data_IF_381015387466
#
_entry.id   IF_381015387466
#
_cell.length_a   1.000
_cell.length_b   1.000
_cell.length_c   1.000
_cell.angle_alpha   90.00
_cell.angle_beta   90.00
_cell.angle_gamma   90.00
#
_symmetry.space_group_name_H-M   'P 1'
#
loop_
_entity.id
_entity.type
_entity.pdbx_description
1 polymer ?
#
# COMPACT_ATOMS: atom_id res chain seq x y z
N UNK A 1 -5.16 32.23 0.23
CA UNK A 1 -6.16 31.98 0.02
C UNK A 1 -5.87 31.26 -1.69
N UNK A 2 -6.26 30.09 -1.31
CA UNK A 2 -6.37 30.17 -3.38
C UNK A 2 -8.10 29.61 -3.35
N UNK A 3 -8.22 30.42 -4.34
CA UNK A 3 -10.21 30.01 -4.34
C UNK A 3 -9.65 28.78 -5.44
N UNK A 4 -10.21 27.51 -4.58
CA UNK A 4 -10.66 26.23 -4.86
C UNK A 4 -11.80 26.45 -5.99
N UNK A 5 -11.80 26.26 -7.34
CA UNK A 5 -12.66 26.06 -8.09
C UNK A 5 -13.40 24.67 -8.08
N UNK A 6 -13.11 23.93 -7.04
CA UNK A 6 -13.00 22.81 -7.09
C UNK A 6 -14.46 22.37 -6.60
N UNK A 7 -14.84 20.88 -6.74
CA UNK A 7 -15.56 20.04 -6.36
C UNK A 7 -15.60 19.65 -4.62
N UNK A 8 -16.86 20.70 -4.22
CA UNK A 8 -16.61 20.39 -2.39
C UNK A 8 -17.39 18.72 -2.13
N UNK A 9 -17.24 18.07 -1.36
CA UNK A 9 -17.49 17.22 -0.49
C UNK A 9 -18.98 17.76 -0.19
N UNK A 10 -20.31 17.39 -0.25
CA UNK A 10 -21.79 18.12 0.05
C UNK A 10 -21.77 16.73 1.34
N UNK A 11 -22.78 17.64 2.33
CA UNK A 11 -22.82 16.76 3.57
C UNK A 11 -23.26 15.01 3.60
N UNK A 12 -23.79 15.18 2.36
CA UNK A 12 -24.43 13.38 2.42
C UNK A 12 -23.66 12.46 1.90
N UNK A 13 -22.68 13.27 1.29
CA UNK A 13 -21.16 12.43 0.93
C UNK A 13 -19.97 11.89 2.03
N UNK A 14 -20.03 13.29 2.82
CA UNK A 14 -19.23 13.36 3.82
C UNK A 14 -19.81 12.24 5.08
N UNK A 15 -21.10 12.24 5.34
CA UNK A 15 -21.60 11.07 5.88
C UNK A 15 -21.69 9.97 5.98
N UNK A 16 -21.87 9.61 4.14
CA UNK A 16 -21.76 8.18 3.75
C UNK A 16 -20.23 7.82 3.49
N UNK A 17 -19.18 8.80 3.40
CA UNK A 17 -18.05 8.12 3.68
C UNK A 17 -17.61 7.91 4.86
N UNK A 18 -18.15 8.05 6.23
CA UNK A 18 -17.56 7.34 6.89
C UNK A 18 -18.39 5.80 7.39
N UNK A 19 -17.90 4.86 6.78
CA UNK A 19 -18.13 3.56 6.82
C UNK A 19 -18.36 3.09 8.49
N UNK A 20 -17.00 3.52 9.33
CA UNK A 20 -16.91 3.21 10.28
C UNK A 20 -16.50 4.25 11.18
N UNK A 21 -16.79 4.57 12.08
CA UNK A 21 -16.27 5.81 13.11
C UNK A 21 -14.82 5.15 14.13
N UNK A 22 -15.09 3.55 14.45
CA UNK A 22 -14.03 2.90 14.76
C UNK A 22 -13.71 3.74 16.10
N UNK A 23 -12.66 3.02 16.87
CA UNK A 23 -12.21 3.40 18.48
C UNK A 23 -11.32 4.43 17.79
N UNK A 24 -11.35 5.59 18.09
CA UNK A 24 -11.00 7.14 18.43
C UNK A 24 -9.73 7.33 19.03
N UNK A 25 -9.26 6.15 20.22
CA UNK A 25 -8.31 6.85 21.15
C UNK A 25 -7.41 6.98 20.94
N UNK A 26 -6.49 6.16 20.01
CA UNK A 26 -5.30 6.81 19.62
C UNK A 26 -5.16 7.85 18.49
N UNK A 27 -6.20 8.22 17.45
CA UNK A 27 -5.95 9.69 17.09
C UNK A 27 -6.20 10.52 18.50
N UNK A 28 -6.93 10.42 19.35
CA UNK A 28 -7.56 11.73 20.25
C UNK A 28 -6.40 11.72 21.20
N UNK A 29 -5.21 10.45 21.40
CA UNK A 29 -4.10 10.61 22.12
C UNK A 29 -3.19 10.92 21.41
N UNK A 30 -2.64 10.84 20.00
CA UNK A 30 -1.95 11.66 18.90
C UNK A 30 -2.40 13.54 18.65
N UNK A 31 -3.80 13.82 18.65
CA UNK A 31 -4.27 14.80 18.68
C UNK A 31 -4.12 15.58 20.20
N UNK A 32 -4.23 15.24 21.08
CA UNK A 32 -3.74 15.71 22.36
C UNK A 32 -2.32 15.89 22.57
N UNK A 33 -1.20 14.81 21.55
CA UNK A 33 0.36 14.94 21.78
C UNK A 33 0.71 16.51 20.95
N UNK A 34 -0.39 16.31 19.19
CA UNK A 34 0.27 17.41 19.02
C UNK A 34 -0.46 18.83 19.58
N UNK A 35 -1.70 18.93 20.21
CA UNK A 35 -1.95 19.97 20.74
C UNK A 35 -0.90 20.70 21.44
N UNK A 36 -0.02 19.85 22.17
CA UNK A 36 1.43 20.20 23.34
C UNK A 36 2.31 20.79 22.58
N UNK A 37 2.32 20.59 21.10
CA UNK A 37 3.32 20.94 20.66
C UNK A 37 4.91 19.27 20.39
N UNK A 38 4.18 18.20 20.78
CA UNK A 38 4.93 17.58 20.52
C UNK A 38 5.00 16.64 19.32
N UNK A 39 6.33 17.00 18.68
CA UNK A 39 6.29 16.14 17.19
C UNK A 39 5.28 15.16 16.68
N UNK A 40 4.92 14.81 15.61
CA UNK A 40 4.25 14.01 15.08
C UNK A 40 4.58 12.94 14.18
N UNK A 41 4.75 12.15 13.20
CA UNK A 41 5.11 11.50 12.27
C UNK A 41 3.30 11.25 11.76
N UNK A 42 2.78 12.36 10.29
CA UNK A 42 1.66 11.44 9.75
C UNK A 42 2.15 10.74 8.53
N UNK A 43 2.13 9.15 8.21
CA UNK A 43 2.42 9.04 7.62
C UNK A 43 0.78 8.20 6.40
N UNK A 44 0.94 7.69 5.11
CA UNK A 44 0.36 7.10 4.44
C UNK A 44 0.89 5.68 3.95
N UNK A 45 -0.15 4.73 3.05
CA UNK A 45 0.78 3.48 2.91
C UNK A 45 -0.18 2.92 1.53
N UNK A 46 0.50 2.59 0.42
CA UNK A 46 -0.30 2.07 -0.08
C UNK A 46 -0.03 2.42 -2.16
N UNK A 47 -1.06 2.71 -2.74
CA UNK A 47 -0.77 2.00 -4.37
C UNK A 47 -0.10 3.60 -5.18
N UNK A 48 -0.90 3.66 -6.47
CA UNK A 48 -0.44 4.97 -7.41
C UNK A 48 -1.42 6.24 -6.37
N UNK A 49 -2.07 5.74 -6.58
CA UNK A 49 -3.38 7.24 -5.75
C UNK A 49 -2.35 7.86 -4.31
N UNK A 50 -2.42 6.87 -3.27
CA UNK A 50 -1.36 7.28 -2.53
C UNK A 50 0.21 7.97 -2.71
N UNK A 51 0.68 8.09 -3.79
CA UNK A 51 2.03 8.10 -4.42
C UNK A 51 1.46 9.71 -5.10
N UNK A 52 0.70 10.26 -5.00
CA UNK A 52 0.36 11.06 -5.77
C UNK A 52 -0.46 11.37 -7.57
N UNK A 53 -0.49 9.96 -7.85
CA UNK A 53 -1.33 9.98 -9.16
C UNK A 53 -2.85 10.26 -9.41
N UNK A 54 -3.04 11.18 -9.74
CA UNK A 54 -2.49 12.25 -10.82
C UNK A 54 -3.17 13.42 -10.83
N UNK A 55 -2.19 13.61 -9.81
CA UNK A 55 -2.15 15.55 -9.17
C UNK A 55 -1.63 15.74 -9.94
N UNK A 56 -1.77 17.20 -10.16
CA UNK A 56 -0.92 17.88 -11.26
C UNK A 56 0.37 18.52 -10.38
N UNK A 57 0.28 18.48 -9.19
CA UNK A 57 1.43 18.56 -8.16
C UNK A 57 1.01 17.94 -6.95
N UNK A 58 2.59 17.51 -6.44
CA UNK A 58 2.43 15.90 -5.19
C UNK A 58 1.78 17.36 -3.78
N UNK A 59 1.77 17.97 -4.36
CA UNK A 59 1.18 18.98 -3.09
C UNK A 59 -0.39 18.98 -2.89
N UNK A 60 -1.04 18.66 -4.45
CA UNK A 60 -2.52 18.43 -4.32
C UNK A 60 -2.61 17.17 -4.25
N UNK A 61 -2.16 16.01 -3.80
CA UNK A 61 -2.84 14.64 -3.41
C UNK A 61 -3.12 14.58 -2.25
N UNK A 62 -4.47 13.65 -1.92
CA UNK A 62 -5.20 13.87 -1.19
C UNK A 62 -3.89 13.34 0.16
N UNK A 63 -2.79 12.96 0.19
CA UNK A 63 -2.13 12.43 0.90
C UNK A 63 -1.15 13.88 1.38
N UNK A 64 -1.00 14.62 0.92
CA UNK A 64 -0.28 16.12 1.27
C UNK A 64 -1.60 17.29 1.83
N UNK A 65 -2.88 16.87 1.02
CA UNK A 65 -3.60 17.98 1.96
C UNK A 65 -4.26 17.44 3.06
N UNK A 66 -4.12 16.02 3.41
CA UNK A 66 -4.54 15.85 4.98
C UNK A 66 -3.58 16.23 5.72
N UNK A 67 -2.21 15.55 5.25
CA UNK A 67 -0.78 15.94 5.92
C UNK A 67 -1.34 18.10 6.66
N UNK A 68 -1.41 18.60 5.53
CA UNK A 68 -1.64 20.15 5.43
C UNK A 68 -2.98 20.27 6.76
N UNK A 69 -4.16 19.35 6.71
CA UNK A 69 -5.18 19.39 8.15
C UNK A 69 -3.98 19.72 9.26
N UNK A 70 -3.49 18.46 9.56
CA UNK A 70 -2.71 18.51 10.70
C UNK A 70 -1.63 19.77 11.25
N UNK A 71 -0.99 20.22 9.87
CA UNK A 71 -0.15 21.40 9.88
C UNK A 71 -1.18 22.72 10.14
N UNK A 72 -2.18 22.65 9.93
CA UNK A 72 -3.34 23.80 10.00
C UNK A 72 -4.17 23.90 11.51
N UNK A 73 -3.95 22.92 11.68
CA UNK A 73 -4.94 22.74 13.37
C UNK A 73 -3.60 22.83 14.21
N UNK A 74 -2.40 22.68 14.08
CA UNK A 74 -1.36 22.78 15.58
C UNK A 74 -0.33 23.23 14.41
N UNK A 75 -0.55 24.57 14.45
CA UNK A 75 0.80 25.70 13.54
C UNK A 75 2.00 25.45 13.91
N UNK A 76 2.19 24.86 15.44
CA UNK A 76 3.30 24.87 16.74
C UNK A 76 3.95 24.05 16.61
N UNK A 77 3.48 22.53 15.85
CA UNK A 77 3.55 21.44 16.19
C UNK A 77 4.49 20.82 15.03
N UNK A 78 5.68 20.64 15.14
CA UNK A 78 6.44 19.79 13.92
C UNK A 78 5.95 18.32 13.21
N UNK A 79 5.10 17.97 12.08
CA UNK A 79 4.24 17.37 11.51
C UNK A 79 5.35 16.83 10.52
N UNK A 80 5.86 15.87 10.94
CA UNK A 80 6.73 15.12 9.79
C UNK A 80 5.53 13.99 8.81
N UNK A 81 5.65 14.23 8.01
CA UNK A 81 5.11 13.78 6.49
C UNK A 81 6.11 12.49 5.89
N UNK A 82 5.32 11.52 5.90
CA UNK A 82 6.01 10.07 5.05
C UNK A 82 4.85 9.53 3.86
N UNK A 83 5.23 9.34 2.92
CA UNK A 83 4.38 8.91 1.77
C UNK A 83 5.18 7.67 1.36
N UNK A 84 4.60 6.52 1.59
CA UNK A 84 4.59 5.03 1.58
C UNK A 84 4.46 5.14 0.34
N UNK A 85 3.61 5.95 -0.55
CA UNK A 85 3.12 5.12 -1.86
C UNK A 85 3.87 4.09 -3.15
N UNK A 86 3.71 3.45 -3.94
CA UNK A 86 4.56 2.50 -4.33
C UNK A 86 3.60 2.80 -5.44
N UNK A 87 3.13 3.23 -7.10
CA UNK A 87 2.41 2.52 -7.86
C UNK A 87 2.32 1.28 -8.52
N UNK A 88 1.47 0.75 -8.99
CA UNK A 88 0.65 -0.70 -9.11
C UNK A 88 1.00 -1.65 -7.84
N UNK A 89 1.43 -1.03 -7.18
CA UNK A 89 1.58 -2.34 -5.89
C UNK A 89 0.28 -2.47 -5.19
N UNK A 90 0.20 -3.76 -4.57
CA UNK A 90 -0.88 -4.24 -3.35
C UNK A 90 -0.42 -4.57 -2.11
N UNK A 91 -1.31 -4.69 -1.42
CA UNK A 91 -1.30 -5.31 0.02
C UNK A 91 -0.55 -6.50 0.60
N UNK A 92 -0.09 -6.96 -0.54
CA UNK A 92 1.01 -8.24 -0.25
C UNK A 92 2.05 -7.64 -0.47
N UNK A 93 2.57 -6.61 -1.66
CA UNK A 93 3.27 -6.04 -1.33
C UNK A 93 4.04 -5.29 -0.63
N UNK A 94 2.76 -4.35 -0.01
CA UNK A 94 2.77 -3.35 1.12
C UNK A 94 3.03 -4.18 2.63
N UNK A 95 2.71 -5.01 2.87
CA UNK A 95 2.64 -5.95 4.03
C UNK A 95 4.75 -6.25 4.28
N UNK A 96 4.96 -6.89 3.38
CA UNK A 96 6.27 -7.57 3.47
C UNK A 96 7.31 -6.18 3.48
N UNK A 97 7.16 -4.43 2.66
CA UNK A 97 7.44 -3.56 2.80
C UNK A 97 7.31 -2.87 3.54
N UNK A 98 6.38 -2.68 4.67
CA UNK A 98 5.64 -2.07 5.69
C UNK A 98 7.00 -1.81 6.63
N UNK A 99 7.75 -2.53 7.26
CA UNK A 99 8.98 -2.55 8.05
C UNK A 99 9.94 -1.81 7.40
N UNK A 100 10.11 -1.94 6.41
CA UNK A 100 11.25 -0.70 5.65
C UNK A 100 10.72 0.89 5.48
N UNK A 101 9.65 0.68 4.73
CA UNK A 101 9.72 2.44 4.39
C UNK A 101 8.48 2.38 5.47
N UNK A 102 7.74 2.10 6.12
CA UNK A 102 6.48 3.03 6.70
C UNK A 102 7.15 2.87 8.29
N UNK A 103 7.40 1.94 9.05
CA UNK A 103 7.86 1.52 10.64
C UNK A 103 9.23 2.07 11.17
N UNK A 104 10.23 1.82 10.56
CA UNK A 104 11.53 2.94 10.58
C UNK A 104 11.27 4.19 11.03
N UNK A 105 9.94 5.21 10.68
CA UNK A 105 9.42 6.34 10.57
C UNK A 105 9.06 6.70 12.08
N UNK A 106 8.53 5.51 12.69
CA UNK A 106 7.83 5.56 13.86
C UNK A 106 6.73 6.50 13.44
N UNK A 107 5.62 5.96 12.75
CA UNK A 107 4.61 6.55 12.28
C UNK A 107 3.65 6.97 13.96
N UNK A 108 2.24 7.77 13.67
CA UNK A 108 1.84 8.31 14.90
C UNK A 108 0.53 8.11 14.38
N UNK A 109 0.13 8.52 12.71
CA UNK A 109 -1.12 7.96 11.97
C UNK A 109 -0.07 7.56 11.30
N UNK A 110 -0.87 6.51 10.45
CA UNK A 110 -1.53 6.08 9.42
C UNK A 110 -2.64 5.62 8.42
N UNK A 111 -2.91 6.12 7.55
CA UNK A 111 -3.36 5.74 6.42
C UNK A 111 -3.44 4.50 5.63
N UNK A 112 -4.15 3.69 5.34
CA UNK A 112 -3.82 2.17 4.58
C UNK A 112 -4.98 2.75 3.20
N UNK A 113 -4.67 2.56 2.11
CA UNK A 113 -5.48 2.77 1.00
C UNK A 113 -4.91 1.83 0.00
N UNK A 114 -5.18 0.54 -0.38
CA UNK A 114 -4.82 -0.11 -1.68
C UNK A 114 -6.28 -1.12 -2.42
N UNK A 115 -7.18 -0.44 -1.94
CA UNK A 115 -8.84 -0.97 -2.10
C UNK A 115 -9.00 -1.25 -3.54
N UNK A 116 -8.26 -0.25 -4.74
CA UNK A 116 -8.31 -0.48 -6.42
C UNK A 116 -6.85 -0.80 -6.86
N UNK A 117 -5.95 -1.58 -6.08
CA UNK A 117 -5.05 -2.34 -6.23
C UNK A 117 -4.46 -3.77 -5.90
N UNK A 118 -5.56 -3.88 -4.88
CA UNK A 118 -5.85 -5.34 -4.46
C UNK A 118 -6.56 -6.10 -5.54
N UNK A 119 -6.52 -7.49 -6.16
CA UNK A 119 -7.53 -8.18 -7.31
C UNK A 119 -7.43 -9.60 -6.94
N UNK A 120 -6.75 -10.15 -5.65
CA UNK A 120 -6.28 -11.29 -5.70
C UNK A 120 -7.26 -12.04 -4.31
N UNK A 121 -8.80 -12.25 -4.55
CA UNK A 121 -9.36 -12.95 -3.24
C UNK A 121 -9.09 -13.43 -2.20
N UNK A 122 -8.02 -15.18 -2.90
CA UNK A 122 -7.30 -15.25 -2.07
C UNK A 122 -5.66 -15.14 -0.91
N UNK A 123 -5.11 -13.83 -1.88
CA UNK A 123 -3.83 -13.29 -1.12
C UNK A 123 -3.65 -11.84 -0.76
N UNK A 124 -4.94 -11.48 -0.85
CA UNK A 124 -5.17 -9.43 -0.72
C UNK A 124 -6.11 -9.70 0.54
N UNK A 125 -6.96 -10.47 1.26
CA UNK A 125 -7.51 -10.11 2.11
C UNK A 125 -7.05 -10.65 3.34
N UNK A 126 -5.79 -11.34 3.68
CA UNK A 126 -4.56 -11.89 4.37
C UNK A 126 -3.49 -10.87 4.69
N UNK A 127 -3.01 -10.45 3.26
CA UNK A 127 -1.95 -9.64 3.58
C UNK A 127 -2.52 -8.28 4.13
N UNK A 128 -3.66 -7.66 3.41
CA UNK A 128 -4.14 -6.46 3.96
C UNK A 128 -4.26 -6.17 5.21
N UNK A 129 -5.31 -7.62 6.12
CA UNK A 129 -5.28 -7.45 7.21
C UNK A 129 -3.56 -7.37 8.32
N UNK A 130 -3.21 -8.36 7.40
CA UNK A 130 -1.79 -8.71 8.16
C UNK A 130 -1.16 -7.45 8.28
N UNK A 131 -0.85 -6.28 7.16
CA UNK A 131 -0.68 -4.76 7.07
C UNK A 131 -0.90 -4.02 8.41
N UNK A 132 -2.37 -4.30 8.50
CA UNK A 132 -2.91 -3.76 9.69
C UNK A 132 -2.56 -3.39 10.42
N UNK A 133 -2.45 -5.31 11.08
CA UNK A 133 -2.16 -5.60 12.34
C UNK A 133 -0.85 -5.36 12.37
N UNK A 134 0.11 -5.66 12.08
CA UNK A 134 1.58 -4.91 11.90
C UNK A 134 2.10 -3.58 12.36
N UNK A 135 1.34 -2.61 11.57
CA UNK A 135 0.87 -1.22 11.80
C UNK A 135 0.37 -1.12 13.29
N UNK A 136 -0.64 -1.61 14.03
CA UNK A 136 -1.22 -1.51 15.02
C UNK A 136 -0.11 -2.04 16.08
N UNK A 137 0.25 -2.88 15.93
CA UNK A 137 1.28 -3.45 17.03
C UNK A 137 2.97 -2.88 16.70
N UNK A 138 2.90 -2.09 16.07
CA UNK A 138 4.44 -1.20 16.32
C UNK A 138 4.67 -0.71 17.74
N UNK A 139 5.46 -0.07 17.68
CA UNK A 139 6.13 0.34 18.99
C UNK A 139 5.44 1.88 19.90
N UNK A 140 5.31 2.66 18.51
CA UNK A 140 4.61 3.87 18.16
C UNK A 140 3.30 4.16 18.69
N UNK A 141 2.48 2.43 18.39
CA UNK A 141 1.29 2.76 18.73
C UNK A 141 0.27 3.80 17.68
N UNK A 142 0.58 3.69 16.49
CA UNK A 142 0.01 4.74 15.85
C UNK A 142 -1.49 4.07 15.43
N UNK A 143 -2.37 5.46 15.11
CA UNK A 143 -3.56 5.77 14.54
C UNK A 143 -3.73 5.05 13.72
N UNK A 144 -4.75 4.23 12.86
CA UNK A 144 -4.86 3.87 11.82
C UNK A 144 -5.80 4.54 11.17
N UNK A 145 -6.23 4.57 9.81
CA UNK A 145 -7.33 5.16 9.10
C UNK A 145 -7.31 4.08 8.01
N UNK A 146 -8.67 3.53 7.68
CA UNK A 146 -8.52 2.71 6.35
C UNK A 146 -9.17 3.96 5.33
N UNK A 147 -8.85 3.65 4.46
CA UNK A 147 -9.44 4.57 2.94
C UNK A 147 -9.66 3.53 1.72
N UNK A 148 -10.96 3.45 1.43
CA UNK A 148 -11.20 2.58 0.39
C UNK A 148 -11.74 3.76 -0.97
N UNK A 149 -10.63 3.71 -1.85
CA UNK A 149 -10.82 3.89 -3.28
C UNK A 149 -12.02 2.99 -3.67
N UNK A 150 -12.17 3.73 -5.15
CA UNK A 150 -12.77 3.01 -6.41
C UNK A 150 -12.33 3.44 -7.92
N UNK A 151 -13.15 2.49 -8.81
CA UNK A 151 -12.34 2.93 -9.92
C UNK A 151 -13.99 3.52 -10.81
N UNK A 152 -13.85 3.52 -11.98
CA UNK A 152 -14.67 4.31 -12.90
C UNK A 152 -15.83 3.50 -12.94
N UNK A 153 -15.64 2.01 -13.02
CA UNK A 153 -16.92 1.06 -13.05
C UNK A 153 -17.65 0.25 -11.90
N UNK A 154 -16.83 1.46 -10.29
CA UNK A 154 -17.74 0.77 -9.19
C UNK A 154 -16.76 -0.03 -8.35
N UNK A 155 -15.23 -0.83 -9.17
CA UNK A 155 -14.33 -1.91 -8.54
C UNK A 155 -13.71 -1.26 -6.90
N UNK A 156 -13.91 -2.02 -6.12
CA UNK A 156 -13.16 -2.10 -4.92
C UNK A 156 -13.15 -3.15 -4.32
N UNK A 157 -12.10 -2.97 -3.23
CA UNK A 157 -11.79 -4.22 -2.55
C UNK A 157 -12.22 -4.12 -0.99
N UNK A 158 -12.88 -2.66 -0.65
CA UNK A 158 -13.77 -2.71 0.44
C UNK A 158 -14.25 -3.80 1.43
N UNK A 159 -15.07 -4.68 0.29
CA UNK A 159 -15.71 -6.00 1.26
C UNK A 159 -14.88 -6.52 1.94
N UNK A 160 -13.72 -6.94 1.52
CA UNK A 160 -12.55 -7.21 2.13
C UNK A 160 -11.76 -6.95 3.24
N UNK A 161 -11.04 -5.32 2.72
CA UNK A 161 -10.51 -4.53 3.58
C UNK A 161 -11.42 -4.08 4.92
N UNK A 162 -12.48 -4.19 4.76
CA UNK A 162 -13.06 -3.96 5.67
C UNK A 162 -13.46 -5.14 6.91
N UNK A 163 -13.08 -5.84 6.76
CA UNK A 163 -13.11 -6.76 7.85
C UNK A 163 -11.91 -6.77 8.25
N UNK A 164 -10.85 -5.95 7.97
CA UNK A 164 -9.72 -5.85 9.32
C UNK A 164 -10.26 -4.70 9.90
N UNK A 165 -10.70 -3.71 9.39
CA UNK A 165 -11.46 -2.37 9.77
C UNK A 165 -12.79 -2.64 11.02
N UNK A 166 -13.67 -3.69 10.79
CA UNK A 166 -14.51 -4.27 11.72
C UNK A 166 -13.53 -5.21 12.83
N UNK A 167 -12.92 -5.91 12.44
CA UNK A 167 -11.67 -7.18 13.69
C UNK A 167 -11.08 -6.55 14.66
N UNK A 168 -10.34 -4.61 13.87
CA UNK A 168 -9.83 -4.02 14.99
C UNK A 168 -10.51 -2.71 15.12
N UNK A 169 -11.82 -2.28 15.06
CA UNK A 169 -12.63 -1.37 15.04
C UNK A 169 -11.94 0.05 14.75
N UNK A 170 -11.55 0.16 13.67
CA UNK A 170 -11.23 0.79 12.98
C UNK A 170 -11.73 2.00 12.49
N UNK A 171 -11.30 3.43 12.86
CA UNK A 171 -11.74 4.19 11.35
C UNK A 171 -12.05 3.84 9.91
N UNK A 172 -13.00 3.87 9.26
CA UNK A 172 -12.92 3.38 8.26
C UNK A 172 -13.82 4.36 6.86
N UNK A 173 -13.08 5.36 5.92
CA UNK A 173 -13.41 6.25 5.39
C UNK A 173 -14.03 5.23 3.52
N UNK A 174 -15.37 5.61 3.19
CA UNK A 174 -15.03 5.36 1.85
C UNK A 174 -15.26 5.98 1.03
N UNK A 175 -14.46 6.36 -0.19
CA UNK A 175 -14.82 7.13 -1.20
C UNK A 175 -15.27 6.58 -1.78
N UNK A 176 -15.67 5.52 -2.00
CA UNK A 176 -16.74 4.57 -2.83
C UNK A 176 -18.16 5.00 -2.43
N UNK A 177 -18.31 4.92 -1.19
CA UNK A 177 -20.11 5.34 -0.74
C UNK A 177 -20.08 6.22 -0.42
N UNK A 178 -18.95 7.06 -0.59
CA UNK A 178 -19.52 9.04 -0.89
C UNK A 178 -20.15 9.28 -2.15
N UNK A 179 -18.92 9.22 -3.24
CA UNK A 179 -19.29 9.36 -4.92
C UNK A 179 -20.49 8.63 -5.46
N UNK A 180 -20.63 7.06 -5.30
CA UNK A 180 -21.38 6.22 -5.87
C UNK A 180 -22.19 6.67 -6.09
N UNK A 181 -23.00 7.09 -5.17
CA UNK A 181 -24.76 7.51 -5.28
C UNK A 181 -24.84 8.69 -6.13
N UNK A 182 -23.79 9.51 -6.37
CA UNK A 182 -23.84 10.90 -6.76
C UNK A 182 -23.32 10.87 -8.09
N UNK A 183 -22.94 9.79 -8.56
CA UNK A 183 -23.14 9.12 -10.01
C UNK A 183 -23.62 8.48 -10.45
N UNK A 184 -24.56 7.52 -9.64
CA UNK A 184 -25.60 6.77 -10.57
C UNK A 184 -26.96 8.10 -10.69
N UNK A 185 -27.13 9.10 -9.41
CA UNK A 185 -27.73 10.01 -9.28
C UNK A 185 -27.85 11.06 -10.99
N UNK A 186 -26.13 10.74 -11.80
CA UNK A 186 -25.67 11.86 -12.63
C UNK A 186 -25.61 12.93 -12.01
N UNK A 187 -25.57 13.57 -10.78
CA UNK A 187 -24.97 14.62 -10.00
C UNK A 187 -23.49 14.97 -10.05
N UNK A 188 -22.87 13.88 -10.18
CA UNK A 188 -21.37 13.98 -10.18
C UNK A 188 -20.97 13.55 -11.54
N UNK A 189 -19.82 13.73 -12.29
CA UNK A 189 -19.36 12.56 -13.07
C UNK A 189 -17.83 12.32 -13.53
N UNK A 190 -17.40 11.26 -13.50
CA UNK A 190 -16.60 11.30 -13.40
C UNK A 190 -15.12 11.11 -13.68
N UNK A 191 -15.20 12.23 -15.01
CA UNK A 191 -14.35 13.10 -15.68
C UNK A 191 -14.13 14.35 -14.41
N UNK A 192 -14.73 14.70 -13.99
CA UNK A 192 -15.01 16.10 -13.05
C UNK A 192 -13.77 15.72 -11.85
N UNK A 193 -13.55 14.40 -11.73
CA UNK A 193 -12.74 13.96 -10.40
C UNK A 193 -11.35 12.82 -10.52
N UNK A 194 -11.70 12.17 -12.16
CA UNK A 194 -10.90 11.56 -12.99
C UNK A 194 -9.86 11.76 -13.90
N UNK A 195 -8.92 11.60 -14.62
CA UNK A 195 -8.93 12.11 -16.22
C UNK A 195 -8.77 10.89 -17.01
N UNK A 196 -8.55 9.42 -16.08
CA UNK A 196 -8.62 8.12 -16.41
C UNK A 196 -9.52 7.21 -15.42
N UNK A 197 -9.48 6.27 -16.11
CA UNK A 197 -10.20 4.78 -15.51
C UNK A 197 -9.70 4.72 -13.30
N UNK A 198 -9.03 5.44 -12.78
CA UNK A 198 -8.51 4.96 -11.97
C UNK A 198 -8.10 5.67 -11.23
N UNK A 199 -7.12 6.73 -11.36
CA UNK A 199 -6.58 7.66 -10.87
C UNK A 199 -7.14 9.33 -10.37
N UNK A 200 -7.56 9.74 -9.30
CA UNK A 200 -8.17 11.19 -9.08
C UNK A 200 -7.24 12.29 -9.29
N UNK A 201 -7.86 12.83 -10.36
CA UNK A 201 -7.08 14.54 -10.65
C UNK A 201 -7.50 15.43 -9.52
N UNK A 202 -6.29 16.29 -9.48
CA UNK A 202 -6.05 17.71 -8.43
C UNK A 202 -7.20 17.55 -7.58
N UNK A 203 -8.43 17.96 -8.26
CA UNK A 203 -10.22 17.76 -7.85
C UNK A 203 -10.55 16.79 -7.50
N UNK A 204 -10.22 15.42 -7.71
CA UNK A 204 -10.61 14.24 -6.92
C UNK A 204 -9.84 13.82 -5.73
N UNK A 205 -8.86 14.44 -5.55
CA UNK A 205 -7.47 14.25 -4.48
C UNK A 205 -8.14 14.97 -3.86
N UNK A 206 -7.96 16.68 -3.71
CA UNK A 206 -9.03 17.51 -2.81
C UNK A 206 -10.53 16.84 -2.18
N UNK A 207 -11.11 16.02 -3.34
CA UNK A 207 -12.35 15.75 -2.80
C UNK A 207 -12.08 14.21 -1.88
N UNK A 208 -11.14 13.74 -2.11
CA UNK A 208 -10.94 12.42 -1.09
C UNK A 208 -10.28 13.09 0.51
N UNK A 209 -9.56 14.04 0.52
CA UNK A 209 -8.80 14.80 1.16
C UNK A 209 -10.19 15.04 2.14
N UNK A 210 -11.02 15.85 1.53
CA UNK A 210 -12.58 16.52 2.16
C UNK A 210 -13.00 15.48 3.27
N UNK A 211 -13.06 14.30 2.38
CA UNK A 211 -13.87 13.05 3.12
C UNK A 211 -12.72 12.93 4.55
N UNK A 212 -12.09 12.49 4.40
CA UNK A 212 -10.78 12.16 5.32
C UNK A 212 -11.09 13.63 6.76
N UNK A 213 -10.47 14.65 6.35
CA UNK A 213 -10.70 16.04 7.26
C UNK A 213 -11.94 16.24 7.42
N UNK A 214 -13.09 15.84 6.72
CA UNK A 214 -14.09 15.99 7.79
C UNK A 214 -14.23 15.30 8.60
N UNK A 215 -14.04 13.63 8.75
CA UNK A 215 -14.03 13.16 9.68
C UNK A 215 -12.85 13.67 10.70
N UNK A 216 -12.11 13.50 10.54
CA UNK A 216 -11.04 14.04 11.64
C UNK A 216 -11.21 15.45 12.65
N UNK A 217 -11.80 16.57 11.62
CA UNK A 217 -12.54 17.87 12.51
C UNK A 217 -13.73 17.06 13.73
N UNK A 218 -14.08 16.13 13.01
CA UNK A 218 -15.38 16.08 13.88
C UNK A 218 -14.60 14.95 15.32
N UNK A 219 -13.76 14.21 14.89
CA UNK A 219 -12.32 13.63 15.63
C UNK A 219 -11.93 14.81 16.88
N UNK A 220 -11.44 15.81 16.37
CA UNK A 220 -10.82 16.60 17.19
C UNK A 220 -12.23 17.02 17.86
N UNK A 221 -13.08 17.66 17.31
CA UNK A 221 -14.41 18.24 18.18
C UNK A 221 -14.42 17.54 19.52
N UNK A 222 -14.57 16.33 19.32
CA UNK A 222 -14.80 14.93 20.67
C UNK A 222 -13.65 14.80 21.41
N UNK A 223 -12.23 15.39 20.82
CA UNK A 223 -11.07 14.88 21.28
C UNK A 223 -10.92 15.47 23.03
N UNK A 224 -11.10 16.69 23.33
CA UNK A 224 -10.57 17.42 24.19
C UNK A 224 -12.19 16.93 25.46
N UNK A 225 -12.84 16.58 25.43
CA UNK A 225 -14.27 16.38 25.99
C UNK A 225 -13.98 14.48 26.45
N UNK A 226 -13.46 13.78 25.28
CA UNK A 226 -12.89 12.35 25.62
C UNK A 226 -12.19 11.71 26.38
N UNK A 227 -12.34 11.00 27.04
CA UNK A 227 -10.79 10.40 27.86
C UNK A 227 -10.19 9.48 27.02
N UNK A 228 -9.00 9.23 26.50
CA UNK A 228 -8.59 8.11 25.39
C UNK A 228 -7.87 6.77 26.11
N UNK A 229 -8.92 5.79 25.80
CA UNK A 229 -9.70 4.39 26.64
C UNK A 229 -7.51 3.79 25.59
N UNK A 230 -7.33 2.85 26.71
CA UNK A 230 -6.87 1.73 26.18
C UNK A 230 -7.74 0.96 25.15
N UNK A 231 -6.63 0.53 24.08
CA UNK A 231 -6.89 0.22 23.06
C UNK A 231 -6.47 -1.24 22.70
N UNK A 232 -6.85 -2.79 23.34
CA UNK A 232 -6.41 -3.81 22.99
C UNK A 232 -6.28 -4.50 21.59
N UNK A 233 -5.47 -4.82 20.97
CA UNK A 233 -5.44 -5.64 19.80
C UNK A 233 -5.43 -7.00 19.67
N UNK A 234 -6.54 -7.82 18.96
CA UNK A 234 -6.97 -8.59 18.99
C UNK A 234 -5.58 -9.65 18.66
N UNK A 235 -4.88 -9.91 19.04
CA UNK A 235 -3.75 -10.97 18.84
C UNK A 235 -4.36 -12.29 18.47
N UNK A 236 -3.91 -12.65 17.09
CA UNK A 236 -3.84 -13.82 16.26
C UNK A 236 -2.57 -14.24 15.55
N UNK A 237 -2.31 -15.78 15.31
CA UNK A 237 -1.35 -16.21 14.64
C UNK A 237 -1.60 -15.81 13.01
N UNK A 238 -0.96 -15.15 12.32
CA UNK A 238 -1.44 -14.86 10.72
C UNK A 238 -0.08 -14.96 9.61
N UNK A 239 -0.76 -15.30 8.38
CA UNK A 239 -0.13 -15.78 7.66
C UNK A 239 1.65 -14.88 7.01
N UNK A 240 1.31 -13.39 7.33
CA UNK A 240 2.54 -12.44 6.92
C UNK A 240 2.70 -11.80 8.30
N UNK A 241 2.64 -12.14 9.30
CA UNK A 241 3.12 -11.49 10.58
C UNK A 241 4.23 -10.75 10.74
N UNK A 242 5.54 -11.70 10.72
CA UNK A 242 6.72 -11.62 9.94
C UNK A 242 7.29 -10.69 8.78
N UNK A 243 6.14 -10.59 8.06
CA UNK A 243 6.35 -10.49 6.46
C UNK A 243 7.74 -9.52 6.15
N UNK A 244 8.56 -9.61 5.18
CA UNK A 244 9.61 -9.36 4.78
C UNK A 244 10.20 -9.00 3.40
N UNK A 245 10.08 -7.98 3.34
CA UNK A 245 10.79 -7.27 1.24
C UNK A 245 12.71 -7.29 1.98
N UNK A 246 12.85 -8.48 0.53
CA UNK A 246 14.33 -9.09 0.86
C UNK A 246 15.20 -8.28 -0.51
N UNK A 247 15.66 -7.89 -0.54
CA UNK A 247 16.92 -7.40 -1.78
C UNK A 247 18.48 -7.30 -1.77
N UNK A 248 18.81 -6.92 -2.76
CA UNK A 248 20.16 -7.24 -2.85
C UNK A 248 21.14 -6.02 -1.68
N UNK A 249 20.71 -5.89 -0.58
CA UNK A 249 21.75 -5.50 0.24
C UNK A 249 21.16 -6.40 1.41
N UNK A 250 19.87 -7.15 1.56
CA UNK A 250 19.53 -7.77 2.44
C UNK A 250 19.89 -9.34 2.60
N UNK A 251 19.62 -9.84 1.28
CA UNK A 251 20.67 -11.60 0.77
C UNK A 251 21.33 -11.67 0.20
N UNK A 252 22.25 -12.33 -0.12
CA UNK A 252 23.34 -12.91 -1.31
C UNK A 252 22.77 -13.92 -2.06
N UNK A 253 22.67 -14.29 -3.09
CA UNK A 253 22.04 -15.54 -3.59
C UNK A 253 23.13 -16.56 -3.44
N UNK A 254 23.01 -17.92 -3.17
CA UNK A 254 24.31 -18.92 -2.67
C UNK A 254 24.66 -19.50 -3.97
N UNK A 255 23.90 -19.21 -5.22
CA UNK A 255 24.29 -19.15 -6.59
C UNK A 255 23.77 -17.94 -8.00
N UNK A 256 24.33 -17.37 -7.99
CA UNK A 256 24.35 -16.45 -9.31
C UNK A 256 25.15 -16.76 -10.79
N UNK A 257 24.75 -16.87 -11.64
CA UNK A 257 25.42 -16.88 -12.97
C UNK A 257 24.41 -15.98 -14.03
N UNK A 258 25.19 -15.36 -14.74
CA UNK A 258 24.45 -14.34 -15.50
C UNK A 258 23.51 -13.37 -14.77
N UNK A 259 23.16 -13.21 -13.62
CA UNK A 259 22.61 -12.11 -12.73
C UNK A 259 23.94 -11.47 -12.54
N UNK A 260 23.67 -9.88 -12.09
CA UNK A 260 24.17 -8.96 -11.46
C UNK A 260 23.29 -7.74 -10.16
N UNK A 261 23.66 -7.74 -9.54
CA UNK A 261 23.13 -6.81 -8.57
C UNK A 261 22.73 -5.28 -9.28
N UNK A 262 21.58 -4.90 -9.49
CA UNK A 262 21.37 -3.35 -10.24
C UNK A 262 19.68 -2.41 -9.75
N UNK A 263 20.18 -1.59 -10.15
CA UNK A 263 19.57 -0.47 -9.43
C UNK A 263 18.38 -0.12 -10.64
N UNK A 264 17.92 -0.95 -11.36
CA UNK A 264 17.02 -0.57 -12.90
C UNK A 264 15.61 0.16 -12.23
N UNK A 265 14.85 -0.03 -11.62
CA UNK A 265 13.66 0.11 -10.75
C UNK A 265 13.65 1.01 -10.14
N UNK A 266 13.36 1.98 -10.15
CA UNK A 266 13.25 3.52 -9.18
C UNK A 266 12.08 3.16 -7.45
N UNK A 267 11.77 2.51 -8.11
CA UNK A 267 10.71 2.24 -7.00
C UNK A 267 10.93 0.56 -6.27
N UNK A 268 12.20 0.10 -6.59
CA UNK A 268 12.98 -1.37 -5.81
C UNK A 268 13.87 -1.01 -6.09
N UNK A 269 14.95 -0.40 -5.91
CA UNK A 269 16.30 0.07 -6.56
C UNK A 269 17.03 -0.84 -6.41
N UNK A 270 17.05 -1.50 -5.54
CA UNK A 270 18.15 -2.61 -4.95
C UNK A 270 17.67 -3.78 -5.64
N UNK A 271 18.05 -4.41 -6.67
CA UNK A 271 17.70 -5.41 -7.42
C UNK A 271 19.03 -6.73 -7.89
N UNK A 272 18.22 -7.72 -8.97
CA UNK A 272 19.35 -8.82 -9.52
C UNK A 272 18.55 -8.79 -11.24
N UNK A 273 19.10 -8.09 -11.75
CA UNK A 273 19.43 -7.94 -13.46
C UNK A 273 20.41 -9.03 -14.14
N UNK A 274 19.61 -9.56 -15.07
CA UNK A 274 20.06 -9.96 -16.69
C UNK A 274 19.68 -9.71 -17.55
N UNK A 275 20.60 -9.80 -18.40
CA UNK A 275 20.41 -9.54 -20.43
C UNK A 275 20.90 -10.46 -20.92
N UNK A 276 21.12 -11.78 -20.63
CA UNK A 276 21.45 -12.90 -20.82
C UNK A 276 20.87 -14.26 -20.29
N UNK A 277 21.34 -15.96 -21.06
CA UNK A 277 20.82 -16.58 -19.94
C UNK A 277 21.43 -16.71 -18.29
N UNK A 278 20.62 -16.37 -17.67
CA UNK A 278 21.47 -16.75 -16.48
C UNK A 278 20.59 -17.44 -15.48
N UNK A 279 21.05 -17.90 -14.11
CA UNK A 279 20.43 -18.74 -13.21
C UNK A 279 20.77 -18.06 -11.59
N UNK A 280 19.77 -17.75 -10.92
CA UNK A 280 20.10 -17.58 -9.79
C UNK A 280 19.03 -17.95 -8.60
N UNK A 281 19.79 -18.54 -7.47
CA UNK A 281 19.27 -19.47 -6.29
C UNK A 281 19.56 -18.62 -4.69
N UNK A 282 18.61 -19.25 -4.08
CA UNK A 282 18.82 -18.41 -2.65
C UNK A 282 18.25 -19.29 -1.90
N UNK A 283 19.10 -19.44 -0.46
CA UNK A 283 18.31 -19.80 0.27
C UNK A 283 18.17 -19.62 1.33
N UNK A 284 16.95 -19.75 1.92
CA UNK A 284 16.11 -18.86 2.96
C UNK A 284 15.50 -19.61 3.78
N UNK A 285 15.08 -18.96 4.81
CA UNK A 285 14.50 -19.79 6.21
C UNK A 285 12.87 -19.31 6.25
N UNK A 286 11.87 -19.88 6.15
CA UNK A 286 10.59 -18.94 5.85
C UNK A 286 9.44 -20.34 6.13
N UNK A 287 8.34 -19.87 6.09
CA UNK A 287 6.72 -20.10 6.59
C UNK A 287 6.15 -19.83 4.68
N UNK A 288 6.19 -18.90 4.73
CA UNK A 288 5.56 -18.09 2.83
C UNK A 288 6.34 -17.44 2.56
N UNK A 289 7.09 -17.63 0.65
CA UNK A 289 7.86 -17.23 0.29
C UNK A 289 6.96 -16.97 -1.38
N UNK A 290 7.65 -15.37 -1.47
CA UNK A 290 6.88 -14.79 -2.85
C UNK A 290 8.23 -14.02 -3.13
N UNK A 291 7.87 -13.81 -5.22
CA UNK A 291 9.24 -13.33 -5.69
C UNK A 291 8.59 -12.19 -6.11
N UNK A 292 9.13 -10.99 -6.16
CA UNK A 292 8.42 -9.99 -7.09
C UNK A 292 9.55 -10.03 -8.01
N UNK A 293 9.27 -9.57 -9.51
CA UNK A 293 9.83 -9.08 -10.16
C UNK A 293 9.35 -8.28 -11.76
N UNK A 294 10.18 -7.62 -11.90
CA UNK A 294 9.72 -6.42 -12.86
C UNK A 294 9.74 -7.02 -14.30
N UNK A 295 8.25 -6.67 -14.47
CA UNK A 295 7.58 -6.72 -16.18
C UNK A 295 7.76 -5.35 -16.44
N UNK A 296 8.36 -5.87 -17.81
CA UNK A 296 8.99 -4.50 -18.92
C UNK A 296 7.90 -4.55 -20.06
N UNK A 297 8.08 -3.07 -20.81
CA UNK A 297 7.25 -2.81 -21.51
C UNK A 297 7.95 -2.49 -23.40
N UNK A 298 9.31 -2.77 -23.24
CA UNK A 298 10.32 -2.90 -24.24
C UNK A 298 10.40 -3.87 -24.96
N UNK A 299 9.81 -5.11 -24.53
CA UNK A 299 9.87 -6.45 -25.71
C UNK A 299 11.58 -6.89 -25.17
N UNK A 300 11.95 -6.97 -24.50
CA UNK A 300 13.59 -7.60 -24.22
C UNK A 300 13.20 -8.41 -22.92
N UNK A 301 12.15 -8.36 -21.64
CA UNK A 301 12.14 -9.50 -21.10
C UNK A 301 11.66 -10.72 -21.76
N UNK A 302 12.13 -11.71 -20.95
CA UNK A 302 11.99 -13.49 -21.12
C UNK A 302 11.41 -13.33 -20.14
N UNK A 303 10.66 -15.03 -19.69
CA UNK A 303 9.89 -16.20 -18.64
C UNK A 303 11.13 -16.99 -18.29
N UNK A 304 10.83 -16.74 -16.56
CA UNK A 304 12.31 -17.58 -16.16
C UNK A 304 11.13 -18.29 -15.02
N UNK A 305 11.64 -19.80 -15.20
CA UNK A 305 11.29 -20.73 -14.71
C UNK A 305 11.76 -20.81 -13.50
N UNK A 306 10.55 -21.33 -12.14
CA UNK A 306 10.89 -21.40 -11.03
C UNK A 306 11.38 -22.65 -10.39
N UNK A 307 11.81 -23.07 -9.43
CA UNK A 307 12.25 -24.22 -8.81
C UNK A 307 12.18 -24.03 -7.38
N UNK A 308 11.50 -24.74 -6.36
CA UNK A 308 11.44 -24.54 -4.98
C UNK A 308 11.62 -26.11 -4.27
N UNK A 309 12.94 -26.21 -3.90
CA UNK A 309 13.31 -27.26 -3.31
C UNK A 309 13.63 -28.78 -4.35
N UNK A 310 14.12 -28.19 -5.36
CA UNK A 310 14.12 -28.74 -6.82
C UNK A 310 13.48 -29.17 -7.35
N UNK A 311 12.03 -28.94 -7.22
CA UNK A 311 10.82 -29.01 -7.87
C UNK A 311 10.21 -28.12 -8.55
N UNK A 312 9.72 -27.88 -9.53
CA UNK A 312 9.11 -27.24 -10.68
C UNK A 312 8.06 -26.15 -10.14
N UNK A 313 7.65 -25.13 -10.05
CA UNK A 313 6.53 -24.48 -9.59
C UNK A 313 6.03 -23.42 -10.49
N UNK A 314 6.83 -22.72 -10.85
CA UNK A 314 6.11 -21.27 -11.64
C UNK A 314 6.63 -20.73 -12.38
N UNK A 315 6.48 -20.17 -13.89
CA UNK A 315 7.25 -19.28 -14.48
C UNK A 315 6.91 -17.97 -13.89
N UNK A 316 7.64 -17.11 -14.62
CA UNK A 316 8.00 -15.78 -14.23
C UNK A 316 7.73 -14.80 -15.18
N UNK A 317 7.19 -14.10 -16.15
CA UNK A 317 7.25 -13.45 -17.64
C UNK A 317 6.93 -12.28 -17.07
N UNK A 318 8.46 -11.83 -17.89
CA UNK A 318 8.85 -10.20 -17.16
C UNK A 318 8.42 -9.52 -18.72
N UNK A 319 7.48 -10.20 -19.41
CA UNK A 319 7.18 -9.91 -20.81
C UNK A 319 5.77 -8.84 -20.53
N UNK A 320 5.96 -7.69 -20.66
CA UNK A 320 4.69 -6.80 -20.61
C UNK A 320 3.94 -5.81 -22.26
N UNK A 321 4.82 -5.86 -23.04
CA UNK A 321 5.10 -5.40 -24.18
C UNK A 321 3.42 -4.78 -24.70
N UNK A 322 3.56 -3.13 -25.05
CA UNK A 322 1.99 -2.89 -25.12
C UNK A 322 1.63 -2.79 -23.93
N UNK A 323 1.30 -2.81 -22.58
CA UNK A 323 1.35 -2.60 -21.49
C UNK A 323 1.15 -0.73 -21.46
N UNK A 324 0.51 -0.87 -19.93
CA UNK A 324 1.11 0.82 -19.39
C UNK A 324 1.84 1.24 -19.04
N UNK A 325 3.08 0.31 -18.95
CA UNK A 325 4.15 0.70 -18.30
C UNK A 325 4.91 -0.46 -17.36
N UNK A 326 6.21 -0.32 -17.27
CA UNK A 326 6.98 -1.10 -16.19
C UNK A 326 6.39 -0.80 -15.34
N UNK A 327 6.48 -2.39 -14.29
CA UNK A 327 5.73 -2.84 -12.89
C UNK A 327 6.21 -3.34 -12.43
N UNK A 328 6.04 -3.67 -10.86
CA UNK A 328 6.61 -4.75 -10.28
C UNK A 328 5.23 -5.94 -10.02
N UNK A 329 5.25 -7.22 -10.69
CA UNK A 329 4.60 -8.22 -10.65
C UNK A 329 4.94 -9.52 -9.29
N UNK A 330 4.63 -10.04 -8.85
CA UNK A 330 4.81 -11.16 -7.65
C UNK A 330 4.28 -12.76 -8.13
N UNK A 331 5.07 -13.59 -8.02
CA UNK A 331 4.16 -15.10 -7.43
C UNK A 331 4.48 -15.36 -6.52
N UNK A 332 3.51 -15.65 -5.15
CA UNK A 332 3.25 -16.27 -4.17
C UNK A 332 3.83 -17.88 -4.68
N UNK A 333 4.97 -18.12 -3.80
CA UNK A 333 5.34 -19.76 -4.55
C UNK A 333 5.26 -20.81 -3.61
N UNK A 334 5.30 -20.51 -1.85
CA UNK A 334 5.20 -20.99 -1.21
C UNK A 334 3.83 -20.42 0.02
N UNK A 335 3.22 -21.21 0.54
CA UNK A 335 2.83 -20.97 1.46
C UNK A 335 2.54 -22.56 2.86
N UNK A 336 2.92 -22.42 4.10
CA UNK A 336 3.53 -22.89 4.89
C UNK A 336 3.00 -22.89 6.44
N UNK A 337 2.32 -23.77 7.86
CA UNK A 337 2.57 -23.52 8.58
C UNK A 337 4.19 -23.63 9.22
N UNK A 338 4.94 -24.36 8.79
CA UNK A 338 6.52 -25.14 9.18
C UNK A 338 7.56 -23.99 8.60
N UNK A 339 7.70 -23.18 9.56
CA UNK A 339 9.29 -22.42 9.42
C UNK A 339 10.34 -23.41 9.04
N UNK A 340 11.04 -23.36 7.85
CA UNK A 340 11.83 -24.28 7.50
C UNK A 340 12.80 -23.62 6.14
N UNK A 341 14.20 -24.63 6.16
CA UNK A 341 15.00 -23.87 4.80
C UNK A 341 14.46 -24.39 3.17
N UNK A 342 14.71 -23.56 2.99
CA UNK A 342 13.89 -23.74 1.35
C UNK A 342 15.12 -22.64 0.47
N UNK A 343 15.48 -23.90 -0.73
CA UNK A 343 16.02 -23.15 -1.93
C UNK A 343 15.58 -22.57 -3.00
N UNK A 344 15.11 -21.70 -3.58
CA UNK A 344 14.95 -21.22 -4.45
C UNK A 344 16.16 -21.08 -6.02
N UNK A 345 15.50 -21.61 -6.78
CA UNK A 345 16.17 -21.41 -8.02
C UNK A 345 15.22 -21.31 -9.59
N UNK A 346 15.65 -19.83 -9.51
CA UNK A 346 15.17 -19.40 -10.65
C UNK A 346 16.06 -19.04 -12.16
N UNK A 347 15.83 -19.55 -12.92
CA UNK A 347 16.56 -19.58 -14.22
C UNK A 347 15.58 -19.60 -15.47
N UNK A 348 16.16 -19.17 -16.75
CA UNK A 348 15.23 -18.98 -17.85
C UNK A 348 15.01 -20.10 -18.51
N UNK A 349 13.17 -19.72 -18.61
CA UNK A 349 12.57 -20.99 -19.09
C UNK A 349 13.09 -21.74 -20.35
N UNK A 350 12.86 -23.22 -20.75
CA UNK A 350 12.85 -23.65 -22.15
C UNK A 350 11.88 -22.83 -23.01
N UNK A 351 12.68 -22.53 -24.03
CA UNK A 351 11.63 -21.84 -25.32
C UNK A 351 11.32 -20.51 -24.88
N UNK A 352 11.82 -19.40 -24.38
CA UNK A 352 11.84 -17.96 -23.97
C UNK A 352 12.44 -17.61 -24.81
N UNK A 353 11.67 -16.11 -25.38
CA UNK A 353 12.35 -15.53 -26.76
C UNK A 353 13.33 -14.72 -26.51
N UNK A 354 13.74 -14.27 -25.13
CA UNK A 354 13.99 -13.20 -24.87
C UNK A 354 14.90 -13.42 -22.89
N UNK A 355 16.19 -12.62 -23.06
CA UNK A 355 17.21 -12.94 -22.06
C UNK A 355 16.96 -12.01 -20.96
N UNK A 356 16.26 -10.92 -21.14
CA UNK A 356 16.31 -9.90 -20.25
C UNK A 356 15.53 -10.20 -19.04
N UNK A 357 15.55 -9.74 -17.34
CA UNK A 357 14.90 -10.50 -16.68
C UNK A 357 15.65 -9.20 -15.22
N UNK A 358 14.50 -9.12 -14.32
CA UNK A 358 15.08 -8.81 -13.40
C UNK A 358 14.04 -9.35 -11.99
N UNK A 359 14.92 -9.90 -11.12
CA UNK A 359 14.30 -10.05 -9.62
C UNK A 359 14.28 -8.61 -8.63
N UNK A 360 13.39 -8.29 -8.05
CA UNK A 360 13.14 -7.41 -7.72
C UNK A 360 13.66 -7.33 -5.75
N UNK A 361 13.14 -8.58 -5.95
CA UNK A 361 13.08 -9.24 -4.39
C UNK A 361 12.66 -10.33 -4.15
N UNK A 362 12.56 -10.79 -2.46
CA UNK A 362 11.86 -11.88 -2.07
C UNK A 362 11.28 -11.17 -0.74
N UNK A 363 9.64 -11.87 -1.10
CA UNK A 363 8.70 -11.94 0.04
C UNK A 363 8.84 -12.71 0.93
N UNK A 364 9.47 -12.76 2.09
CA UNK A 364 9.29 -13.69 3.59
C UNK A 364 8.47 -13.64 4.48
N UNK A 365 8.01 -14.49 4.94
CA UNK A 365 7.09 -14.29 6.61
C UNK A 365 7.76 -15.67 7.30
#
# INVERSE_FOLDING_TARGET
MMENNGIIATEPMKQRSVLSEGNKSRLYSVIKRAARGEKITFSVIGGSITHGCLADSRRESYAELTCDWWRDKFPWTVVNYVNCGIGATDSYIGVHRAGRDLLTHDPDIVIVEFSVNDTDEMINPDSYRCLVKKILNHDSEPAVILLFMMDQKGSTFQKFHSEAGWLYDLPMISYADAIGPEIEAGKLKWENISPDDIHPSSAGHALVAELINSYMDKVFSETFSSEAEYYEIIESEDKYDNARFLDNRDINPVLCTGFWPSDISPQFPHSWSTTQEGRICFEVIARNIGIVFLRTIDSRSGTYSVRLDGKPCCNLDGDFTGGWGDYADYKEILVSDLLQTHYIEIEIADGSAHTGFTVLGLCLS
#
